data_IF_193153416090
#
_entry.id   IF_193153416090
#
_cell.length_a   1.000
_cell.length_b   1.000
_cell.length_c   1.000
_cell.angle_alpha   90.00
_cell.angle_beta   90.00
_cell.angle_gamma   90.00
#
_symmetry.space_group_name_H-M   'P 1'
#
loop_
_entity.id
_entity.type
_entity.pdbx_description
1 polymer ?
#
# COMPACT_ATOMS: atom_id res chain seq x y z
N UNK A 1 -8.26 2.31 -22.69
CA UNK A 1 -8.49 3.10 -21.91
C UNK A 1 -7.72 4.24 -22.40
N UNK A 2 -6.47 4.39 -22.22
CA UNK A 2 -5.27 5.34 -23.29
C UNK A 2 -5.77 5.86 -24.54
N UNK A 3 -6.26 4.98 -25.49
CA UNK A 3 -6.30 5.24 -27.06
C UNK A 3 -7.51 6.08 -27.10
N UNK A 4 -8.51 5.87 -26.18
CA UNK A 4 -9.38 6.88 -26.13
C UNK A 4 -9.32 8.44 -25.58
N UNK A 5 -8.36 8.57 -24.50
CA UNK A 5 -8.39 10.36 -24.16
C UNK A 5 -7.86 10.46 -25.43
N UNK A 6 -7.65 10.14 -26.45
CA UNK A 6 -6.83 11.22 -27.92
C UNK A 6 -8.08 11.94 -28.74
N UNK A 7 -9.21 10.89 -28.33
CA UNK A 7 -10.81 11.10 -29.01
C UNK A 7 -11.63 11.98 -28.29
N UNK A 8 -11.87 11.37 -26.68
CA UNK A 8 -12.77 11.92 -25.49
C UNK A 8 -12.18 12.48 -24.63
N UNK A 9 -13.46 12.85 -24.02
CA UNK A 9 -12.78 14.06 -22.65
C UNK A 9 -12.83 12.78 -21.52
N UNK A 10 -11.62 13.50 -20.71
CA UNK A 10 -11.49 12.02 -19.66
C UNK A 10 -12.67 12.14 -18.29
N UNK A 11 -13.36 13.38 -18.80
CA UNK A 11 -14.31 13.42 -17.54
C UNK A 11 -15.67 12.16 -18.05
N UNK A 12 -15.87 12.01 -19.67
CA UNK A 12 -16.25 11.05 -19.90
C UNK A 12 -16.00 9.46 -19.36
N UNK A 13 -14.34 9.72 -19.64
CA UNK A 13 -14.11 8.56 -18.92
C UNK A 13 -14.28 7.89 -17.83
N UNK A 14 -13.87 8.62 -17.01
CA UNK A 14 -14.06 8.14 -15.82
C UNK A 14 -15.21 8.07 -15.11
N UNK A 15 -16.65 8.49 -15.66
CA UNK A 15 -17.89 8.61 -15.53
C UNK A 15 -18.49 7.20 -15.37
N UNK A 16 -17.44 6.76 -17.20
CA UNK A 16 -17.41 5.42 -17.34
C UNK A 16 -17.20 4.00 -16.75
N UNK A 17 -16.46 4.76 -16.00
CA UNK A 17 -15.21 3.66 -15.80
C UNK A 17 -14.78 3.63 -14.39
N UNK A 18 -14.88 4.68 -13.96
CA UNK A 18 -14.31 5.02 -12.18
C UNK A 18 -15.70 4.03 -10.98
N UNK A 19 -15.53 3.07 -10.52
CA UNK A 19 -16.43 2.47 -9.55
C UNK A 19 -16.28 3.80 -8.64
N UNK A 20 -17.46 3.77 -8.44
CA UNK A 20 -18.14 4.60 -6.85
C UNK A 20 -17.60 4.48 -6.19
N UNK A 21 -16.44 5.24 -5.62
CA UNK A 21 -16.14 5.25 -4.11
C UNK A 21 -16.33 6.73 -3.18
N UNK A 22 -15.75 6.76 -1.88
CA UNK A 22 -16.38 7.56 -1.05
C UNK A 22 -15.54 9.14 -1.00
N UNK A 23 -14.29 8.95 -2.34
CA UNK A 23 -13.16 9.94 -2.29
C UNK A 23 -13.85 11.11 -3.24
N UNK A 24 -14.63 10.34 -4.59
CA UNK A 24 -14.34 10.44 -5.62
C UNK A 24 -16.11 10.88 -5.98
N UNK A 25 -16.56 11.85 -6.68
CA UNK A 25 -17.93 12.57 -7.14
C UNK A 25 -18.36 11.28 -8.95
N UNK A 26 -19.57 11.40 -8.88
CA UNK A 26 -19.77 10.55 -10.02
C UNK A 26 -18.69 11.14 -11.61
N UNK A 27 -18.41 12.06 -11.36
CA UNK A 27 -17.27 12.66 -12.59
C UNK A 27 -15.94 12.13 -12.32
N UNK A 28 -15.75 11.40 -11.44
CA UNK A 28 -14.27 10.88 -10.80
C UNK A 28 -13.75 12.20 -9.95
N UNK A 29 -14.16 12.82 -10.09
CA UNK A 29 -13.50 14.25 -9.56
C UNK A 29 -13.48 14.05 -7.84
N UNK A 30 -11.97 14.10 -7.25
CA UNK A 30 -11.75 13.78 -5.56
C UNK A 30 -11.44 14.88 -4.94
N UNK A 31 -12.08 16.77 -6.10
CA UNK A 31 -11.18 17.93 -4.71
C UNK A 31 -9.85 17.39 -4.92
N UNK A 32 -9.37 18.60 -3.72
CA UNK A 32 -8.09 18.69 -3.32
C UNK A 32 -8.21 17.65 -2.87
N UNK A 33 -6.27 17.25 -3.08
CA UNK A 33 -5.88 16.06 -2.55
C UNK A 33 -4.43 16.28 -1.47
N UNK A 34 -4.52 16.45 -0.38
CA UNK A 34 -3.09 15.79 0.23
C UNK A 34 -2.07 15.21 0.00
N UNK A 35 -0.77 15.66 -0.12
CA UNK A 35 0.41 14.72 -0.02
C UNK A 35 0.41 13.28 0.96
N UNK A 36 0.24 12.29 0.95
CA UNK A 36 0.51 10.96 1.74
C UNK A 36 -1.65 10.82 1.99
N UNK A 37 -2.09 11.53 1.25
CA UNK A 37 -3.28 10.45 1.60
C UNK A 37 -3.62 9.43 0.74
N UNK A 38 -2.86 9.11 -0.35
CA UNK A 38 -2.40 8.18 -1.15
C UNK A 38 -0.92 7.95 -1.83
N UNK A 39 -0.45 7.30 -0.54
CA UNK A 39 0.99 7.63 -1.07
C UNK A 39 1.95 6.60 -2.09
N UNK A 40 0.72 5.84 -2.78
CA UNK A 40 0.61 4.82 -4.19
C UNK A 40 1.09 5.65 -5.19
N UNK A 41 0.13 7.13 -5.03
CA UNK A 41 -0.24 7.53 -6.56
C UNK A 41 0.52 9.42 -5.88
N UNK A 42 1.33 9.29 -5.27
CA UNK A 42 2.10 10.80 -4.43
C UNK A 42 3.18 11.11 -5.20
N UNK A 43 3.88 10.07 -5.65
CA UNK A 43 5.05 10.41 -6.49
C UNK A 43 4.54 10.77 -8.00
N UNK A 44 3.68 10.15 -8.95
CA UNK A 44 2.77 10.03 -9.68
C UNK A 44 2.16 11.93 -9.92
N UNK A 45 1.63 11.97 -8.79
CA UNK A 45 1.23 13.47 -8.88
C UNK A 45 2.02 14.79 -8.72
N UNK A 46 2.99 14.57 -7.46
CA UNK A 46 3.63 15.82 -7.04
C UNK A 46 5.04 15.12 -7.18
N UNK A 47 5.66 14.01 -7.82
CA UNK A 47 6.78 13.87 -7.99
C UNK A 47 7.96 13.28 -6.72
N UNK A 48 8.86 12.54 -7.42
CA UNK A 48 9.98 12.42 -6.76
C UNK A 48 10.97 12.77 -6.61
N UNK A 49 11.90 13.84 -6.10
CA UNK A 49 13.24 14.04 -6.61
C UNK A 49 14.10 13.12 -6.43
N UNK A 50 14.22 12.26 -5.27
CA UNK A 50 14.94 11.54 -5.02
C UNK A 50 14.91 10.57 -6.19
N UNK A 51 13.99 9.91 -6.98
CA UNK A 51 13.90 9.47 -7.99
C UNK A 51 13.86 10.03 -9.54
N UNK A 52 14.65 11.26 -9.50
CA UNK A 52 14.13 12.63 -10.59
C UNK A 52 12.89 12.72 -11.46
N UNK A 53 11.88 12.16 -11.02
CA UNK A 53 10.65 12.14 -11.21
C UNK A 53 9.79 13.42 -10.82
N UNK A 54 9.38 14.29 -12.23
CA UNK A 54 8.71 15.70 -11.92
C UNK A 54 7.72 15.43 -11.66
N UNK A 55 7.21 16.80 -11.14
CA UNK A 55 5.30 16.21 -10.66
C UNK A 55 4.57 16.37 -11.92
N UNK A 56 3.22 16.19 -11.63
CA UNK A 56 2.63 16.23 -13.08
C UNK A 56 1.78 17.39 -13.37
N UNK A 57 2.42 18.12 -14.38
CA UNK A 57 1.81 19.15 -14.97
C UNK A 57 0.34 19.23 -14.97
N UNK A 58 -0.47 20.58 -14.19
CA UNK A 58 -1.49 20.93 -14.59
C UNK A 58 -2.41 20.60 -15.91
N UNK A 59 -3.67 20.08 -15.90
CA UNK A 59 -4.01 19.87 -17.62
C UNK A 59 -3.61 18.19 -17.81
N UNK A 60 -2.23 17.86 -17.69
CA UNK A 60 -2.12 16.50 -18.30
C UNK A 60 -2.47 15.30 -17.56
N UNK A 61 -2.42 14.44 -17.92
CA UNK A 61 -3.14 12.80 -17.49
C UNK A 61 -1.43 12.06 -17.24
N UNK A 62 -1.79 11.16 -16.43
CA UNK A 62 -0.54 10.14 -15.95
C UNK A 62 -0.56 9.18 -16.73
N UNK A 63 0.91 8.89 -16.74
CA UNK A 63 0.75 7.40 -17.46
C UNK A 63 -0.42 6.16 -16.77
N UNK A 64 -0.14 5.27 -17.02
CA UNK A 64 -0.99 4.67 -16.20
C UNK A 64 -0.47 3.79 -15.10
N UNK A 65 -0.91 3.89 -13.94
CA UNK A 65 -0.63 3.97 -11.95
C UNK A 65 -0.74 2.26 -12.17
N UNK A 66 -0.37 1.19 -11.73
CA UNK A 66 -0.08 -0.06 -11.32
C UNK A 66 0.29 -0.35 -10.18
N UNK A 67 -0.79 -0.22 -9.24
CA UNK A 67 -1.03 -0.61 -8.14
C UNK A 67 -1.42 -1.69 -7.44
N UNK A 68 -1.15 -2.64 -6.64
CA UNK A 68 -1.38 -4.08 -6.15
C UNK A 68 -2.60 -4.39 -6.29
N UNK A 69 -3.53 -2.95 -6.27
CA UNK A 69 -5.15 -3.10 -5.41
C UNK A 69 -6.07 -2.96 -7.16
N UNK A 70 -5.43 -2.05 -8.00
CA UNK A 70 -6.20 -1.48 -9.17
C UNK A 70 -5.04 -1.24 -10.15
N UNK A 71 -6.02 -0.35 -11.14
CA UNK A 71 -5.07 0.50 -12.07
C UNK A 71 -5.40 2.01 -12.08
N UNK A 72 -5.26 2.75 -11.99
CA UNK A 72 -5.13 4.40 -12.06
C UNK A 72 -5.05 5.41 -13.37
N UNK A 73 -5.37 5.69 -13.69
CA UNK A 73 -5.54 7.41 -14.82
C UNK A 73 -5.67 8.35 -13.78
N UNK A 74 -4.61 9.14 -13.73
CA UNK A 74 -4.67 10.60 -13.15
C UNK A 74 -4.64 12.03 -13.38
N UNK A 75 -5.57 12.71 -13.74
CA UNK A 75 -5.90 14.13 -14.49
C UNK A 75 -5.24 15.48 -13.42
N UNK A 76 -4.61 15.89 -13.11
CA UNK A 76 -3.74 16.92 -12.48
C UNK A 76 -4.98 18.23 -12.66
N UNK A 77 -5.89 18.91 -12.60
CA UNK A 77 -6.53 19.80 -12.83
C UNK A 77 -5.75 20.97 -12.67
N UNK A 78 -5.10 21.12 -11.40
CA UNK A 78 -4.68 22.79 -10.99
C UNK A 78 -3.46 22.43 -10.06
N UNK A 79 -2.58 23.28 -10.13
CA UNK A 79 -1.48 23.10 -9.51
C UNK A 79 -1.31 22.77 -8.09
N UNK A 80 -0.39 22.42 -7.21
CA UNK A 80 -0.03 22.06 -5.97
C UNK A 80 -0.14 23.30 -5.37
N UNK A 81 -1.10 23.27 -4.40
CA UNK A 81 -1.39 24.56 -3.13
C UNK A 81 -1.94 23.91 -2.14
N UNK A 82 -1.46 24.66 -1.35
CA UNK A 82 -1.68 24.54 0.32
C UNK A 82 -2.77 24.83 0.92
N UNK A 83 -3.59 24.06 1.40
CA UNK A 83 -4.96 23.97 1.83
C UNK A 83 -5.49 23.27 3.23
N UNK A 84 -6.52 24.10 3.48
CA UNK A 84 -7.18 23.60 5.01
C UNK A 84 -7.80 22.24 4.38
N UNK A 85 -7.57 21.16 5.34
CA UNK A 85 -7.46 19.42 5.46
C UNK A 85 -9.43 19.49 5.62
N UNK A 86 -9.77 18.79 4.28
CA UNK A 86 -11.34 18.77 4.82
C UNK A 86 -11.61 16.95 5.35
N UNK A 87 -13.03 17.07 6.27
CA UNK A 87 -12.86 15.82 6.93
C UNK A 87 -12.65 14.71 6.25
N UNK A 88 -13.09 14.37 5.42
CA UNK A 88 -12.98 13.36 4.18
C UNK A 88 -10.74 12.46 3.95
N UNK A 89 -10.25 13.93 3.21
CA UNK A 89 -8.75 13.95 2.90
C UNK A 89 -8.20 13.98 4.18
N UNK A 90 -8.39 14.47 5.36
CA UNK A 90 -7.80 14.71 6.77
C UNK A 90 -7.71 13.28 7.58
N UNK A 91 -9.23 12.55 7.38
CA UNK A 91 -9.14 11.38 7.65
C UNK A 91 -8.59 10.39 7.18
N UNK A 92 -8.32 10.19 6.10
CA UNK A 92 -7.22 9.43 5.14
C UNK A 92 -6.34 9.49 5.57
N UNK A 93 -5.30 10.75 5.12
CA UNK A 93 -4.47 10.91 5.57
C UNK A 93 -3.63 10.70 6.81
N UNK A 94 -4.96 10.89 8.13
CA UNK A 94 -4.58 10.44 9.18
C UNK A 94 -4.31 9.18 9.22
N UNK A 95 -5.05 8.43 8.57
CA UNK A 95 -5.18 6.84 8.75
C UNK A 95 -3.62 5.91 7.98
N UNK A 96 -3.65 7.24 7.20
CA UNK A 96 -2.07 6.52 6.19
C UNK A 96 -0.90 7.45 7.30
N UNK A 97 -1.24 7.94 7.83
CA UNK A 97 -0.37 8.34 8.67
C UNK A 97 0.91 7.17 10.00
N UNK A 98 -0.48 7.12 10.44
CA UNK A 98 -0.90 6.53 11.98
C UNK A 98 -0.73 4.50 11.03
N UNK A 99 -1.14 3.74 9.94
CA UNK A 99 -0.36 3.25 9.43
C UNK A 99 0.83 3.40 9.19
N UNK A 100 1.56 3.84 8.91
CA UNK A 100 3.07 3.98 8.52
C UNK A 100 3.71 4.04 9.57
N UNK A 101 2.90 5.27 10.58
CA UNK A 101 4.28 5.15 12.47
C UNK A 101 3.91 3.86 12.49
N UNK A 102 2.98 2.96 12.60
CA UNK A 102 2.81 1.53 13.35
C UNK A 102 3.85 1.02 12.66
N UNK A 103 3.97 0.97 11.03
CA UNK A 103 4.84 -0.26 10.56
C UNK A 103 6.34 0.17 11.33
N UNK A 104 6.51 1.79 10.85
CA UNK A 104 7.89 2.23 11.25
C UNK A 104 8.30 1.65 13.11
N UNK A 105 7.17 1.90 14.06
CA UNK A 105 7.48 2.02 15.10
C UNK A 105 7.78 0.19 15.24
N UNK A 106 7.62 -0.54 14.93
CA UNK A 106 7.48 -2.66 15.04
C UNK A 106 8.61 -2.35 14.18
N UNK A 107 9.40 -1.88 13.36
CA UNK A 107 10.16 -2.10 12.93
C UNK A 107 11.45 -1.62 13.71
N UNK A 108 11.26 -0.78 14.54
CA UNK A 108 12.23 -0.13 15.36
C UNK A 108 12.17 -0.23 16.08
N UNK A 109 11.09 -0.57 17.22
CA UNK A 109 11.26 -1.65 18.64
C UNK A 109 11.74 -2.82 18.53
N UNK A 110 11.52 -3.53 17.24
CA UNK A 110 12.15 -4.92 16.86
C UNK A 110 13.60 -5.29 16.74
N UNK A 111 14.49 -4.10 16.18
CA UNK A 111 15.67 -3.58 16.20
C UNK A 111 16.31 -3.29 17.42
N UNK A 112 15.43 -2.70 18.11
CA UNK A 112 15.60 -1.80 19.61
C UNK A 112 15.69 -3.24 20.69
N UNK A 113 14.97 -3.96 20.08
CA UNK A 113 14.49 -5.15 21.14
C UNK A 113 13.45 -5.33 22.36
N UNK A 114 12.63 -3.65 22.14
CA UNK A 114 11.59 -3.83 22.82
C UNK A 114 10.33 -4.16 22.13
N UNK A 115 9.93 -4.54 21.12
CA UNK A 115 9.03 -5.58 20.68
C UNK A 115 9.74 -7.00 20.58
N UNK A 116 9.02 -7.94 21.12
CA UNK A 116 9.38 -9.12 21.09
C UNK A 116 8.16 -9.44 20.50
N UNK A 117 8.38 -11.09 19.99
CA UNK A 117 7.15 -11.80 19.42
C UNK A 117 7.30 -12.55 20.17
N UNK A 118 6.19 -12.59 20.79
CA UNK A 118 5.85 -14.02 22.20
C UNK A 118 5.19 -15.35 21.48
N UNK A 119 5.72 -15.81 20.93
CA UNK A 119 5.08 -17.10 20.54
C UNK A 119 4.62 -17.73 21.72
N UNK A 120 3.55 -17.58 21.69
CA UNK A 120 2.48 -18.58 22.64
C UNK A 120 2.24 -19.78 21.51
N UNK A 121 2.08 -21.01 22.75
CA UNK A 121 2.20 -22.35 22.21
C UNK A 121 1.22 -22.49 21.14
N UNK A 122 0.30 -21.84 21.26
CA UNK A 122 -0.92 -22.14 19.97
C UNK A 122 -0.53 -21.93 18.51
N UNK A 123 0.30 -20.61 18.54
CA UNK A 123 0.66 -20.40 17.27
C UNK A 123 2.14 -21.40 16.73
N UNK A 124 2.73 -21.95 17.39
CA UNK A 124 3.61 -22.61 17.16
C UNK A 124 2.96 -24.21 17.11
N UNK A 125 1.51 -24.78 17.49
CA UNK A 125 0.93 -25.70 17.11
C UNK A 125 0.42 -25.54 15.65
N UNK A 126 -0.28 -24.52 15.37
CA UNK A 126 -0.42 -24.35 14.24
C UNK A 126 0.50 -24.68 13.15
N UNK A 127 1.40 -24.36 13.23
CA UNK A 127 2.89 -23.81 12.42
C UNK A 127 3.00 -24.79 11.79
N UNK A 128 3.29 -26.05 13.17
CA UNK A 128 3.65 -27.79 13.20
C UNK A 128 2.67 -28.07 12.62
N UNK A 129 1.43 -27.90 12.68
CA UNK A 129 0.53 -28.68 11.95
C UNK A 129 0.46 -28.73 10.58
N UNK A 130 0.86 -27.27 9.69
CA UNK A 130 1.02 -27.00 8.65
C UNK A 130 2.05 -27.44 7.79
N UNK A 131 2.99 -27.76 8.42
CA UNK A 131 4.22 -28.37 8.41
C UNK A 131 4.18 -30.08 8.14
N UNK A 132 3.64 -30.57 8.80
CA UNK A 132 3.16 -31.76 9.29
C UNK A 132 2.45 -32.08 7.49
N UNK A 133 1.15 -31.10 7.24
CA UNK A 133 0.63 -31.30 6.16
C UNK A 133 1.29 -31.25 4.51
N UNK A 134 2.15 -30.17 5.16
CA UNK A 134 2.62 -30.07 3.59
C UNK A 134 4.39 -30.59 3.95
N UNK A 135 4.84 -31.35 4.34
CA UNK A 135 6.03 -31.96 4.69
C UNK A 135 6.13 -33.19 3.37
N UNK A 136 6.79 -33.65 2.41
CA UNK A 136 6.60 -34.78 1.58
C UNK A 136 6.97 -35.99 2.72
N UNK A 137 6.08 -36.53 2.52
CA UNK A 137 6.14 -38.55 3.88
C UNK A 137 7.20 -38.76 2.67
N UNK A 138 8.52 -38.52 3.28
CA UNK A 138 9.85 -39.43 3.14
C UNK A 138 9.87 -40.74 3.74
N UNK A 139 9.60 -42.08 3.50
CA UNK A 139 9.61 -43.03 3.80
C UNK A 139 11.15 -43.50 4.20
N UNK A 140 11.53 -43.07 5.00
CA UNK A 140 13.06 -43.02 5.59
C UNK A 140 13.17 -42.58 7.41
N UNK A 141 13.73 -43.50 8.60
CA UNK A 141 13.53 -43.38 9.20
C UNK A 141 14.52 -41.98 10.07
N UNK A 142 13.94 -41.21 10.13
CA UNK A 142 15.51 -39.85 10.71
C UNK A 142 15.87 -40.34 11.70
N UNK A 143 17.56 -39.85 11.73
CA UNK A 143 18.52 -40.71 12.66
C UNK A 143 18.16 -39.23 13.51
N UNK A 144 18.16 -39.69 15.20
CA UNK A 144 18.25 -38.95 16.36
C UNK A 144 19.04 -38.49 16.17
N UNK A 145 19.10 -36.51 16.49
CA UNK A 145 19.93 -35.97 16.64
C UNK A 145 20.55 -36.22 17.98
N UNK A 146 22.11 -36.09 18.25
CA UNK A 146 22.43 -37.09 19.65
C UNK A 146 21.92 -35.37 20.79
N UNK A 147 21.91 -35.90 21.66
CA UNK A 147 21.20 -34.95 23.02
C UNK A 147 23.01 -34.34 22.85
N UNK A 148 22.96 -33.24 23.46
CA UNK A 148 23.89 -32.27 24.11
C UNK A 148 23.98 -32.59 25.16
N UNK A 149 25.27 -33.12 25.76
CA UNK A 149 25.75 -33.07 27.36
C UNK A 149 25.90 -31.95 27.89
N UNK A 150 24.61 -31.88 29.08
CA UNK A 150 25.26 -30.46 30.22
C UNK A 150 23.71 -29.89 30.43
N UNK A 151 22.48 -30.00 29.59
CA UNK A 151 21.20 -29.41 30.32
C UNK A 151 20.28 -30.69 31.21
N UNK A 152 20.94 -30.48 32.09
CA UNK A 152 19.78 -31.66 33.27
C UNK A 152 20.04 -30.64 34.98
#
# INVERSE_FOLDING_TARGET
VVQRLKNEDFTRIAQELNPANQFADPSGYVGWVPKGAFPELDDYIFGNDEDGTQAQAPGSVSEPVFTNEAYYLVKTVSPAEERDLTNVMGSQLLRKTVEKWQRDALVSGTEQGFVRMNFNSRLYEWVTDQVFISAPRIDRPTPVPPLIPGLG
#
